data_IF_847065320864
#
_entry.id   IF_847065320864
#
_cell.length_a   1.000
_cell.length_b   1.000
_cell.length_c   1.000
_cell.angle_alpha   90.00
_cell.angle_beta   90.00
_cell.angle_gamma   90.00
#
_symmetry.space_group_name_H-M   'P 1'
#
loop_
_entity.id
_entity.type
_entity.pdbx_description
1 polymer ?
#
# COMPACT_ATOMS: atom_id res chain seq x y z
N UNK A 1 -6.10 1.27 11.45
CA UNK A 1 -7.48 0.28 11.33
C UNK A 1 -7.64 -0.50 10.43
N UNK A 2 -8.33 -1.29 10.37
CA UNK A 2 -8.76 -2.47 9.59
C UNK A 2 -9.92 -2.98 10.06
N UNK A 3 -10.65 -2.78 8.93
CA UNK A 3 -12.12 -3.42 8.52
C UNK A 3 -12.53 -4.24 7.27
N UNK A 4 -13.42 -4.81 6.78
CA UNK A 4 -14.09 -5.00 5.57
C UNK A 4 -14.39 -3.92 4.21
N UNK A 5 -13.91 -2.93 4.97
CA UNK A 5 -14.31 -2.28 3.79
C UNK A 5 -13.42 -1.23 3.82
N UNK A 6 -12.54 -1.01 4.56
CA UNK A 6 -11.30 -0.11 4.37
C UNK A 6 -10.05 -0.74 5.30
N UNK A 7 -8.59 -0.10 4.74
CA UNK A 7 -7.80 0.38 5.54
C UNK A 7 -6.87 1.23 5.59
N UNK A 8 -6.46 1.38 7.02
CA UNK A 8 -5.52 2.69 7.27
C UNK A 8 -4.08 2.25 8.13
N UNK A 9 -2.57 2.06 7.05
CA UNK A 9 -1.73 1.88 7.87
C UNK A 9 -0.52 2.96 7.34
N UNK A 10 0.54 2.72 8.25
CA UNK A 10 1.40 4.07 7.90
C UNK A 10 3.12 3.41 8.02
N UNK A 11 3.82 4.22 7.01
CA UNK A 11 5.47 3.60 7.08
C UNK A 11 6.29 4.93 7.17
N UNK A 12 7.24 4.76 8.32
CA UNK A 12 8.06 5.52 8.39
C UNK A 12 9.43 5.48 7.39
N UNK A 13 9.27 6.37 6.19
CA UNK A 13 11.12 5.82 5.63
C UNK A 13 12.17 6.52 6.49
N UNK A 14 13.37 5.70 6.32
CA UNK A 14 14.30 5.18 6.92
C UNK A 14 14.92 6.61 6.04
N UNK A 15 16.22 7.34 7.08
CA UNK A 15 16.84 8.25 6.71
C UNK A 15 18.13 7.76 5.78
N UNK A 16 18.67 6.36 5.61
CA UNK A 16 19.20 5.79 5.28
C UNK A 16 19.04 4.65 4.05
N UNK A 17 17.35 5.13 3.53
CA UNK A 17 17.17 3.79 2.26
C UNK A 17 17.64 3.66 1.12
N UNK A 18 18.25 2.33 0.58
CA UNK A 18 19.26 2.79 -0.39
C UNK A 18 18.79 3.63 -1.29
N UNK A 19 18.08 3.17 -2.11
CA UNK A 19 17.37 4.47 -3.44
C UNK A 19 17.70 5.57 -3.13
N UNK A 20 18.25 6.39 -1.95
CA UNK A 20 18.21 7.68 -1.82
C UNK A 20 19.87 8.10 -2.03
N UNK A 21 20.72 7.20 -2.57
CA UNK A 21 21.47 7.52 -2.37
C UNK A 21 21.86 8.35 -4.08
N UNK A 22 21.17 7.41 -5.33
CA UNK A 22 21.21 7.74 -6.40
C UNK A 22 19.82 8.92 -6.63
N UNK A 23 18.72 8.85 -5.60
CA UNK A 23 17.57 9.57 -6.00
C UNK A 23 17.36 10.78 -5.47
N UNK A 24 18.09 11.95 -5.25
CA UNK A 24 19.15 12.38 -5.86
C UNK A 24 20.41 12.78 -5.30
N UNK A 25 21.71 12.43 -5.65
CA UNK A 25 22.88 12.86 -5.05
C UNK A 25 22.48 14.60 -4.12
N UNK A 26 22.32 14.78 -3.21
CA UNK A 26 22.38 15.68 -2.39
C UNK A 26 21.30 16.30 -2.36
N UNK A 27 20.26 15.75 -2.60
CA UNK A 27 18.81 15.86 -2.13
C UNK A 27 18.06 14.80 -2.43
N UNK A 28 18.04 13.82 -1.78
CA UNK A 28 17.74 12.56 -1.67
C UNK A 28 16.00 13.06 -1.76
N UNK A 29 15.04 12.38 -2.05
CA UNK A 29 13.99 12.38 -2.54
C UNK A 29 13.14 10.57 -2.53
N UNK A 30 12.24 11.04 -2.41
CA UNK A 30 11.54 9.34 -2.37
C UNK A 30 10.89 8.83 -3.75
N UNK A 31 11.46 8.13 -4.56
CA UNK A 31 11.15 8.01 -6.02
C UNK A 31 9.78 7.48 -5.90
N UNK A 32 8.80 7.72 -7.40
CA UNK A 32 7.09 7.72 -7.41
C UNK A 32 7.06 6.31 -7.12
N UNK A 33 7.91 5.46 -7.76
CA UNK A 33 7.64 3.71 -7.94
C UNK A 33 7.44 3.18 -6.30
N UNK A 34 8.77 3.97 -5.63
CA UNK A 34 8.65 3.43 -3.95
C UNK A 34 7.05 4.02 -3.32
N UNK A 35 6.65 5.24 -3.55
CA UNK A 35 5.28 5.35 -3.25
C UNK A 35 4.44 4.57 -3.43
N UNK A 36 4.15 4.47 -4.66
CA UNK A 36 3.25 2.75 -5.16
C UNK A 36 3.44 2.27 -4.57
N UNK A 37 4.67 1.25 -4.41
CA UNK A 37 4.72 0.38 -3.60
C UNK A 37 4.77 0.42 -2.30
N UNK A 38 4.42 1.33 -1.51
CA UNK A 38 3.91 1.38 -0.19
C UNK A 38 2.47 1.31 -0.12
N UNK A 39 1.98 2.28 -1.21
CA UNK A 39 0.60 2.18 -1.51
C UNK A 39 -0.04 0.65 -1.61
N UNK A 40 0.55 -0.65 -1.89
CA UNK A 40 0.32 -1.10 -2.74
C UNK A 40 0.62 -2.43 -1.50
N UNK A 41 1.75 -2.82 -0.48
CA UNK A 41 2.02 -3.29 0.54
C UNK A 41 0.97 -2.83 1.76
N UNK A 42 0.22 -1.80 1.89
CA UNK A 42 -0.55 -1.57 2.65
C UNK A 42 -2.18 -1.50 1.60
N UNK A 43 -2.20 -1.29 1.11
CA UNK A 43 -3.49 -0.82 0.52
C UNK A 43 -4.07 -2.19 -0.23
N UNK A 44 -2.94 -3.06 -0.89
CA UNK A 44 -3.69 -4.42 -1.73
C UNK A 44 -3.10 -5.44 -0.75
N UNK A 45 -1.47 -5.80 -0.40
CA UNK A 45 -1.28 -7.36 0.07
C UNK A 45 -1.48 -6.97 1.31
N UNK A 46 -1.31 -6.32 2.28
CA UNK A 46 -2.31 -6.51 3.71
C UNK A 46 -3.28 -6.24 3.21
N UNK A 47 -4.57 -5.91 3.31
CA UNK A 47 -5.98 -5.46 2.75
C UNK A 47 -6.22 -6.93 1.90
N UNK A 48 -5.79 -7.29 1.22
CA UNK A 48 -6.20 -8.46 0.01
C UNK A 48 -5.91 -9.90 1.22
N UNK A 49 -5.02 -10.16 1.81
CA UNK A 49 -4.73 -10.89 2.60
C UNK A 49 -5.96 -10.93 3.93
N UNK A 50 -5.81 -10.05 4.22
CA UNK A 50 -7.43 -9.53 5.44
C UNK A 50 -8.70 -10.20 4.76
N UNK A 51 -8.71 -9.79 3.62
CA UNK A 51 -10.11 -10.18 3.44
C UNK A 51 -10.48 -11.39 2.86
N UNK A 52 -9.35 -11.76 2.30
CA UNK A 52 -9.12 -13.69 2.22
C UNK A 52 -9.51 -14.11 3.66
N UNK A 53 -8.84 -14.06 4.55
CA UNK A 53 -8.75 -14.58 5.75
C UNK A 53 -10.01 -14.13 6.50
N UNK A 54 -10.91 -13.23 6.33
CA UNK A 54 -12.49 -12.87 6.34
C UNK A 54 -13.47 -14.04 5.64
N UNK A 55 -13.25 -13.96 4.53
CA UNK A 55 -13.84 -14.82 3.53
C UNK A 55 -14.15 -15.92 3.77
N UNK A 56 -12.71 -16.75 4.31
CA UNK A 56 -12.29 -18.06 4.10
C UNK A 56 -12.68 -18.47 5.89
N UNK A 57 -12.69 -17.71 6.39
CA UNK A 57 -12.75 -17.54 8.21
C UNK A 57 -11.13 -18.46 8.40
N UNK A 58 -10.39 -18.02 7.79
CA UNK A 58 -9.06 -18.63 8.01
C UNK A 58 -8.41 -17.90 9.14
N UNK A 59 -8.00 -19.45 10.32
CA UNK A 59 -7.15 -18.79 11.67
C UNK A 59 -5.97 -17.99 11.02
N UNK A 60 -5.06 -17.49 12.28
CA UNK A 60 -3.75 -16.66 11.75
C UNK A 60 -2.80 -17.75 11.18
N UNK A 61 -2.83 -18.80 11.44
CA UNK A 61 -1.48 -20.14 11.70
C UNK A 61 -1.52 -20.56 10.14
N UNK A 62 -3.06 -20.12 9.39
CA UNK A 62 -3.40 -20.76 8.04
C UNK A 62 -2.86 -19.70 7.06
N UNK A 63 -2.92 -18.34 7.33
CA UNK A 63 -2.56 -17.24 7.05
C UNK A 63 -1.11 -17.06 6.06
N UNK A 64 -0.33 -18.17 6.77
CA UNK A 64 1.00 -18.00 6.42
C UNK A 64 1.73 -18.69 4.78
N UNK A 65 0.12 -19.20 4.23
CA UNK A 65 0.43 -19.47 2.82
C UNK A 65 -0.08 -18.37 1.88
N UNK A 66 -0.87 -17.68 2.32
CA UNK A 66 -1.58 -16.74 1.44
C UNK A 66 -0.97 -15.74 0.83
N UNK A 67 -0.60 -15.35 -0.30
CA UNK A 67 0.39 -14.48 -1.00
C UNK A 67 -0.16 -13.59 -1.99
N UNK A 68 -0.46 -12.36 -2.01
CA UNK A 68 -0.93 -11.35 -2.67
C UNK A 68 -0.25 -10.53 -3.01
N UNK A 69 -0.41 -10.90 -4.60
CA UNK A 69 0.63 -10.26 -5.90
C UNK A 69 -0.43 -8.29 -6.50
N UNK A 70 0.45 -7.59 -6.47
CA UNK A 70 0.19 -6.61 -7.02
C UNK A 70 -0.19 -6.63 -8.59
N UNK A 71 -0.99 -6.40 -9.05
CA UNK A 71 -0.97 -7.03 -10.31
C UNK A 71 -1.44 -5.66 -11.15
N UNK A 72 -1.90 -4.60 -10.85
CA UNK A 72 -2.11 -3.63 -11.79
C UNK A 72 -2.11 -1.95 -10.75
N UNK A 73 -1.78 -0.72 -11.74
CA UNK A 73 -1.98 0.66 -10.97
C UNK A 73 -2.76 1.61 -12.28
N UNK A 74 -3.92 2.02 -12.01
CA UNK A 74 -4.40 2.69 -12.78
C UNK A 74 -4.45 4.25 -11.96
N UNK A 75 -4.43 5.57 -12.78
CA UNK A 75 -4.88 6.91 -12.94
C UNK A 75 -3.95 7.23 -11.24
N UNK A 76 -2.45 6.64 -11.33
CA UNK A 76 -1.98 7.52 -9.86
C UNK A 76 -1.53 9.55 -10.09
N UNK A 77 -1.49 9.57 -9.32
CA UNK A 77 -1.26 11.21 -9.48
C UNK A 77 -0.47 11.72 -8.34
N UNK A 78 0.73 12.06 -8.47
CA UNK A 78 1.65 12.82 -7.87
C UNK A 78 1.59 14.28 -6.73
N UNK A 79 1.27 14.67 -6.16
CA UNK A 79 1.43 15.78 -5.56
C UNK A 79 1.96 16.39 -4.73
N UNK A 80 2.66 15.40 -4.50
CA UNK A 80 3.81 15.51 -3.03
C UNK A 80 5.09 14.86 -3.01
N UNK A 81 5.88 15.35 -2.06
CA UNK A 81 7.33 15.12 -2.52
C UNK A 81 7.47 14.31 -0.84
N UNK A 82 8.24 13.62 -0.84
CA UNK A 82 8.01 12.70 0.29
C UNK A 82 9.97 12.38 0.81
N UNK A 83 10.25 13.15 1.81
CA UNK A 83 11.66 13.21 2.58
C UNK A 83 11.57 11.92 3.26
N UNK A 84 13.59 11.54 3.37
CA UNK A 84 13.78 10.63 4.05
C UNK A 84 13.67 11.21 5.74
N UNK A 85 13.04 9.97 6.37
CA UNK A 85 12.48 9.99 7.42
C UNK A 85 11.00 10.31 7.55
N UNK A 86 10.59 10.99 6.71
CA UNK A 86 9.19 11.07 6.90
C UNK A 86 8.00 9.98 6.83
N UNK A 87 7.31 10.10 8.03
CA UNK A 87 6.44 9.18 8.33
C UNK A 87 4.60 9.28 7.04
N UNK A 88 4.46 8.37 6.52
CA UNK A 88 3.20 8.27 5.38
C UNK A 88 2.25 7.71 6.02
N UNK A 89 0.54 8.29 5.81
CA UNK A 89 -0.35 7.40 6.18
C UNK A 89 -0.73 6.60 5.31
N UNK A 90 -1.35 5.60 4.55
CA UNK A 90 -1.67 4.97 3.60
C UNK A 90 -3.30 4.50 3.85
N UNK A 91 -4.10 5.25 3.15
CA UNK A 91 -6.34 4.65 3.07
C UNK A 91 -6.20 3.87 2.11
N UNK A 92 -7.10 2.85 2.33
CA UNK A 92 -7.31 2.17 1.16
C UNK A 92 -8.94 1.90 1.23
N UNK A 93 -9.40 2.14 0.12
CA UNK A 93 -11.00 1.81 0.32
C UNK A 93 -11.61 0.81 -0.34
N UNK A 94 -12.17 -0.20 -0.09
CA UNK A 94 -12.34 -1.46 -1.44
C UNK A 94 -13.71 -0.87 -1.89
N UNK A 95 -12.74 -1.07 -3.64
CA UNK A 95 -14.19 -0.96 -4.37
C UNK A 95 -14.76 -2.34 -4.67
N UNK A 96 -14.28 -3.75 -4.68
CA UNK A 96 -14.33 -4.29 -4.54
C UNK A 96 -13.22 -5.69 -4.04
N UNK A 97 -14.09 -7.26 -4.00
CA UNK A 97 -13.31 -8.37 -3.43
C UNK A 97 -13.53 -9.20 -3.71
N UNK A 98 -13.27 -9.90 -4.86
CA UNK A 98 -13.94 -11.09 -5.62
C UNK A 98 -13.10 -12.48 -5.95
N UNK A 99 -13.06 -13.21 -6.26
CA UNK A 99 -12.29 -14.71 -6.47
C UNK A 99 -11.30 -14.23 -6.24
N UNK A 100 -10.53 -13.46 -5.48
CA UNK A 100 -9.46 -13.13 -4.80
C UNK A 100 -8.93 -12.21 -5.67
N UNK A 101 -9.25 -11.65 -6.44
CA UNK A 101 -9.27 -10.41 -6.87
C UNK A 101 -9.88 -8.99 -6.03
N UNK A 102 -8.82 -7.61 -5.76
CA UNK A 102 -8.89 -6.92 -4.88
C UNK A 102 -8.47 -5.97 -5.88
N UNK A 103 -9.79 -4.62 -5.87
CA UNK A 103 -9.78 -3.53 -6.64
C UNK A 103 -9.97 -2.34 -5.19
N UNK A 104 -9.02 -1.66 -5.02
CA UNK A 104 -8.97 -0.71 -3.87
C UNK A 104 -8.82 0.58 -4.30
N UNK A 105 -8.87 1.84 -3.49
CA UNK A 105 -8.92 3.21 -4.15
C UNK A 105 -7.76 3.58 -3.05
N UNK A 106 -7.05 4.00 -3.10
CA UNK A 106 -5.48 4.32 -2.44
C UNK A 106 -5.25 5.86 -2.39
N UNK A 107 -5.00 6.13 -1.01
CA UNK A 107 -4.42 8.01 -0.82
C UNK A 107 -3.49 7.62 0.39
N UNK A 108 -1.86 8.46 -0.59
CA UNK A 108 -1.13 8.18 0.80
C UNK A 108 -1.43 9.78 1.17
N UNK A 109 -0.91 10.12 2.52
CA UNK A 109 -1.08 11.27 2.96
C UNK A 109 0.55 11.93 3.87
N UNK A 110 0.20 12.92 4.31
CA UNK A 110 0.94 13.20 5.74
C UNK A 110 0.44 12.76 6.85
N UNK A 111 1.14 13.27 7.95
CA UNK A 111 0.71 13.08 9.20
C UNK A 111 -0.72 14.15 9.56
N UNK A 112 0.10 15.76 8.57
CA UNK A 112 -1.01 16.69 8.88
C UNK A 112 -2.28 16.20 7.96
N UNK A 113 -2.78 15.00 7.05
CA UNK A 113 -3.28 15.20 6.40
C UNK A 113 -3.15 15.60 4.69
N UNK A 114 -2.03 16.19 4.42
CA UNK A 114 -1.41 16.65 3.36
C UNK A 114 -1.60 15.67 2.32
N UNK A 115 -2.33 15.57 1.01
CA UNK A 115 -2.39 14.06 -0.06
C UNK A 115 -1.01 14.66 -0.13
N UNK A 116 -0.15 13.03 -0.64
CA UNK A 116 0.92 12.94 -1.06
C UNK A 116 0.62 12.39 -2.38
N UNK A 117 -0.51 11.56 -2.95
CA UNK A 117 -0.52 10.58 -4.28
C UNK A 117 -1.81 9.86 -3.81
N UNK A 118 -2.40 9.51 -5.50
CA UNK A 118 -3.37 8.20 -4.65
C UNK A 118 -3.41 7.86 -5.81
N UNK A 119 -4.05 6.75 -6.02
CA UNK A 119 -4.45 6.06 -7.19
C UNK A 119 -4.95 4.82 -6.96
N UNK A 120 -5.48 4.00 -7.99
CA UNK A 120 -6.10 3.00 -8.12
C UNK A 120 -5.55 1.45 -8.28
N UNK A 121 -5.12 0.71 -6.98
CA UNK A 121 -4.45 -0.45 -7.28
C UNK A 121 -5.30 -2.29 -7.04
N UNK A 122 -4.94 -3.06 -7.68
CA UNK A 122 -5.82 -3.92 -7.94
C UNK A 122 -4.57 -5.16 -7.16
N UNK A 123 -4.99 -6.02 -6.82
CA UNK A 123 -4.14 -7.27 -5.86
C UNK A 123 -4.66 -8.77 -6.82
N UNK A 124 -4.09 -9.74 -6.49
CA UNK A 124 -4.74 -10.73 -6.28
C UNK A 124 -3.91 -11.81 -5.16
N UNK A 125 -4.87 -12.35 -4.80
CA UNK A 125 -4.72 -13.19 -3.20
C UNK A 125 -4.65 -14.81 -3.42
N UNK A 126 -3.96 -15.19 -3.44
CA UNK A 126 -3.95 -16.56 -3.62
C UNK A 126 -3.20 -17.35 -2.61
N UNK A 127 -3.97 -18.62 -2.05
CA UNK A 127 -3.39 -19.57 -0.21
C UNK A 127 -2.88 -20.52 -1.60
N UNK A 128 -1.61 -20.75 -1.54
CA UNK A 128 -0.36 -21.56 -2.15
C UNK A 128 -0.17 -22.87 -1.07
#
# INVERSE_FOLDING_TARGET
SLDEEKITGAYRFKEDEFFYLGHFPGRPITPGVILIETMAQIGATAFGIYLMACQKKMRPSEMDKALSLFSSVDGVEFKGIVDPGERVIVKGNKNYFRKGVLKVETTMERENGEIICWGTLMGVVANL
#
